data_IF_296053346077
#
_entry.id   IF_296053346077
#
_cell.length_a   1.000
_cell.length_b   1.000
_cell.length_c   1.000
_cell.angle_alpha   90.00
_cell.angle_beta   90.00
_cell.angle_gamma   90.00
#
_symmetry.space_group_name_H-M   'P 1'
#
loop_
_entity.id
_entity.type
_entity.pdbx_description
1 polymer ?
#
# COMPACT_ATOMS: atom_id res chain seq x y z
N UNK A 1 5.48 25.85 -8.39
CA UNK A 1 6.77 25.92 -6.65
C UNK A 1 7.02 24.32 -6.83
N UNK A 2 8.22 24.11 -7.06
CA UNK A 2 8.61 22.61 -6.89
C UNK A 2 8.24 22.52 -5.77
N UNK A 3 7.27 21.37 -5.28
CA UNK A 3 7.05 21.00 -4.28
C UNK A 3 8.56 19.92 -3.82
N UNK A 4 8.76 20.03 -2.21
CA UNK A 4 9.82 19.09 -2.67
C UNK A 4 9.63 17.32 -2.45
N UNK A 5 10.12 16.63 -3.30
CA UNK A 5 9.84 15.32 -3.29
C UNK A 5 9.45 14.55 -2.08
N UNK A 6 10.15 14.90 -0.77
CA UNK A 6 10.38 14.09 0.35
C UNK A 6 8.68 14.52 0.98
N UNK A 7 7.90 15.63 1.00
CA UNK A 7 7.02 16.01 1.42
C UNK A 7 5.67 15.63 0.45
N UNK A 8 6.16 15.35 -0.60
CA UNK A 8 5.28 14.14 -1.57
C UNK A 8 4.91 12.78 -1.29
N UNK A 9 6.18 12.09 -0.62
CA UNK A 9 6.18 10.57 -0.32
C UNK A 9 5.57 10.58 0.63
N UNK A 10 5.56 11.94 2.10
CA UNK A 10 5.19 11.42 3.13
C UNK A 10 3.21 11.75 3.19
N UNK A 11 2.90 12.80 2.03
CA UNK A 11 1.62 12.85 1.95
C UNK A 11 0.36 11.93 1.16
N UNK A 12 1.54 10.85 0.13
CA UNK A 12 0.77 9.88 -0.18
C UNK A 12 0.02 9.43 0.84
N UNK A 13 -1.05 8.90 0.02
CA UNK A 13 -2.68 8.11 0.86
C UNK A 13 -2.07 7.12 1.25
N UNK A 14 -1.95 6.42 2.41
CA UNK A 14 -1.63 4.80 3.15
C UNK A 14 -2.44 4.20 1.78
N UNK A 15 -1.45 2.85 1.24
CA UNK A 15 -2.28 1.94 0.36
C UNK A 15 -3.18 0.77 1.34
N UNK A 16 -4.30 0.90 0.35
CA UNK A 16 -5.58 0.59 1.17
C UNK A 16 -5.51 -1.55 0.36
N UNK A 17 -5.60 -2.32 0.45
CA UNK A 17 -6.48 -3.39 0.44
C UNK A 17 -7.60 -3.67 -0.35
N UNK A 18 -7.50 -4.30 -1.59
CA UNK A 18 -8.68 -4.17 -2.77
C UNK A 18 -9.53 -5.48 -1.76
N UNK A 19 -9.22 -6.54 -0.59
CA UNK A 19 -10.00 -7.48 -0.65
C UNK A 19 -10.38 -6.93 0.78
N UNK A 20 -9.86 -6.27 1.35
CA UNK A 20 -10.01 -6.10 3.06
C UNK A 20 -10.32 -5.00 3.51
N UNK A 21 -10.20 -3.99 2.92
CA UNK A 21 -10.05 -2.22 3.04
C UNK A 21 -9.24 -1.94 4.40
N UNK A 22 -8.60 -3.13 4.25
CA UNK A 22 -7.30 -2.68 5.76
C UNK A 22 -6.18 -2.08 4.99
N UNK A 23 -5.27 -0.65 6.27
CA UNK A 23 -4.14 -0.57 4.99
C UNK A 23 -3.30 -1.52 5.40
N UNK A 24 -2.35 -1.39 4.13
CA UNK A 24 -1.09 -2.13 4.00
C UNK A 24 -0.24 -1.61 4.17
N UNK A 25 0.84 -2.24 5.17
CA UNK A 25 1.73 -1.65 5.84
C UNK A 25 3.05 -2.28 5.16
N UNK A 26 3.45 -1.91 3.49
CA UNK A 26 3.94 -2.99 3.11
C UNK A 26 5.13 -1.81 2.53
N UNK A 27 6.10 -2.19 1.97
CA UNK A 27 7.08 -1.34 1.72
C UNK A 27 6.00 -0.69 0.39
N UNK A 28 7.18 0.79 -0.32
CA UNK A 28 6.13 1.36 -0.94
C UNK A 28 6.22 0.89 -2.57
N UNK A 29 7.02 -0.05 -2.97
CA UNK A 29 7.62 -1.07 -4.19
C UNK A 29 6.89 -1.99 -4.50
N UNK A 30 5.82 -2.66 -3.66
CA UNK A 30 4.78 -3.74 -3.41
C UNK A 30 3.65 -3.27 -4.75
N UNK A 31 4.01 -3.89 -5.72
CA UNK A 31 2.34 -3.81 -7.14
C UNK A 31 1.45 -4.79 -7.00
N UNK A 32 1.21 -5.52 -5.55
CA UNK A 32 0.04 -6.15 -5.38
C UNK A 32 -0.88 -5.09 -4.57
N UNK A 33 -2.43 -5.72 -4.83
CA UNK A 33 -3.41 -4.74 -4.49
C UNK A 33 -3.89 -5.56 -2.90
N UNK A 34 -3.42 -6.53 -2.55
CA UNK A 34 -4.04 -7.20 -1.38
C UNK A 34 -2.77 -7.20 -0.40
N UNK A 35 -3.13 -7.07 0.69
CA UNK A 35 -2.58 -7.57 1.63
C UNK A 35 -1.74 -8.97 2.36
N UNK A 36 -0.77 -9.35 2.62
CA UNK A 36 -0.16 -10.05 2.85
C UNK A 36 -1.32 -11.68 3.56
N UNK A 37 -2.20 -10.84 4.43
CA UNK A 37 -3.32 -11.76 5.16
C UNK A 37 -4.28 -12.37 3.96
N UNK A 38 -4.50 -11.15 2.86
CA UNK A 38 -5.20 -11.97 2.43
C UNK A 38 -4.78 -12.67 1.06
N UNK A 39 -3.50 -12.80 0.75
CA UNK A 39 -2.62 -13.12 0.00
C UNK A 39 -2.67 -14.62 0.37
N UNK A 40 -2.08 -14.89 1.76
CA UNK A 40 -2.00 -15.98 2.21
C UNK A 40 -3.59 -16.77 2.42
N UNK A 41 -4.28 -16.56 2.03
CA UNK A 41 -5.98 -16.95 1.98
C UNK A 41 -5.59 -17.65 0.78
N UNK A 42 -5.16 -17.29 -0.19
CA UNK A 42 -5.13 -17.79 -1.61
C UNK A 42 -4.70 -19.08 -2.12
N UNK A 43 -3.55 -19.19 -1.10
CA UNK A 43 -2.20 -19.92 -1.50
C UNK A 43 -2.35 -21.35 -1.05
N UNK A 44 -4.06 -21.92 -0.38
CA UNK A 44 -4.20 -22.95 -0.15
C UNK A 44 -4.75 -23.75 -1.30
#
# INVERSE_FOLDING_TARGET
MLQNPVEFFRELPKKICAECGQIIVEQAESYLMECDRCLSKRAE
#
